data_IF_695497923657
#
_entry.id   IF_695497923657
#
_cell.length_a   1.000
_cell.length_b   1.000
_cell.length_c   1.000
_cell.angle_alpha   90.00
_cell.angle_beta   90.00
_cell.angle_gamma   90.00
#
_symmetry.space_group_name_H-M   'P 1'
#
loop_
_entity.id
_entity.type
_entity.pdbx_description
1 polymer ?
#
# COMPACT_ATOMS: atom_id res chain seq x y z
N UNK A 1 9.57 -25.93 53.72
CA UNK A 1 8.23 -25.21 52.76
C UNK A 1 8.85 -24.18 51.99
N UNK A 2 8.33 -24.06 50.65
CA UNK A 2 8.20 -23.33 49.69
C UNK A 2 9.39 -22.23 49.66
N UNK A 3 10.80 -22.58 48.69
CA UNK A 3 10.29 -22.51 47.33
C UNK A 3 10.46 -21.41 46.50
N UNK A 4 11.42 -20.83 45.98
CA UNK A 4 11.72 -19.93 44.35
C UNK A 4 11.49 -18.36 45.10
N UNK A 5 12.77 -17.87 45.32
CA UNK A 5 13.25 -16.52 44.41
C UNK A 5 14.70 -16.19 43.41
N UNK A 6 14.95 -16.56 42.47
CA UNK A 6 16.13 -16.21 42.11
C UNK A 6 15.84 -15.80 40.88
N UNK A 7 15.89 -14.75 39.81
CA UNK A 7 16.48 -14.53 38.61
C UNK A 7 16.16 -13.03 38.04
N UNK A 8 17.11 -12.26 38.99
CA UNK A 8 17.15 -10.97 38.36
C UNK A 8 18.12 -10.68 37.38
N UNK A 9 17.89 -9.39 36.59
CA UNK A 9 18.65 -9.06 35.50
C UNK A 9 19.66 -9.28 34.83
N UNK A 10 19.54 -9.13 33.78
CA UNK A 10 20.85 -9.74 32.96
C UNK A 10 21.14 -8.17 32.29
N UNK A 11 21.99 -7.08 33.02
CA UNK A 11 22.32 -5.85 32.77
C UNK A 11 23.29 -6.84 31.55
N UNK A 12 23.37 -6.56 30.37
CA UNK A 12 24.61 -6.89 29.23
C UNK A 12 25.18 -5.47 29.28
N UNK A 13 26.85 -5.13 29.92
CA UNK A 13 27.39 -4.31 29.46
C UNK A 13 28.82 -4.45 30.87
N UNK A 14 30.12 -4.66 30.39
CA UNK A 14 30.96 -5.14 31.20
C UNK A 14 32.44 -5.13 29.96
N UNK A 15 32.41 -4.00 29.03
CA UNK A 15 33.95 -4.02 28.13
C UNK A 15 35.28 -3.46 28.80
N UNK A 16 36.35 -4.62 28.21
CA UNK A 16 37.64 -3.82 29.07
C UNK A 16 38.04 -3.28 28.08
N UNK A 17 38.76 -2.34 28.79
CA UNK A 17 39.81 -1.09 28.28
C UNK A 17 40.34 -1.17 27.29
N UNK A 18 40.77 -0.29 26.39
CA UNK A 18 41.89 -0.58 25.70
C UNK A 18 41.49 0.00 24.13
N UNK A 19 42.32 1.59 24.06
CA UNK A 19 42.19 2.30 23.02
C UNK A 19 42.93 0.95 21.43
N UNK A 20 41.67 1.02 20.65
CA UNK A 20 42.10 0.71 19.34
C UNK A 20 40.72 1.34 18.18
N UNK A 21 41.44 2.13 17.37
CA UNK A 21 40.40 2.71 16.29
C UNK A 21 39.95 1.47 15.76
N UNK A 22 38.56 0.82 16.19
CA UNK A 22 37.84 -0.49 15.56
C UNK A 22 36.80 0.07 14.46
N UNK A 23 37.21 -0.91 13.53
CA UNK A 23 36.26 -1.03 12.51
C UNK A 23 34.75 -1.58 13.12
N UNK A 24 33.78 -0.75 13.03
CA UNK A 24 32.50 -0.55 13.06
C UNK A 24 32.26 -2.21 13.14
N UNK A 25 31.72 -3.00 13.91
CA UNK A 25 30.98 -4.21 13.94
C UNK A 25 29.72 -4.41 12.63
N UNK A 26 29.45 -5.16 11.98
CA UNK A 26 28.25 -4.85 11.13
C UNK A 26 26.92 -5.28 12.17
N UNK A 27 27.10 -5.84 13.39
CA UNK A 27 26.24 -5.63 14.26
C UNK A 27 25.99 -4.26 15.07
N UNK A 28 26.69 -3.86 15.16
CA UNK A 28 26.75 -1.83 16.09
C UNK A 28 25.99 -1.65 14.62
N UNK A 29 26.38 -1.28 13.45
CA UNK A 29 25.62 -0.74 12.30
C UNK A 29 23.97 -0.98 12.37
N UNK A 30 23.61 -2.45 12.85
CA UNK A 30 22.43 -2.75 12.90
C UNK A 30 21.26 -2.58 13.81
N UNK A 31 22.66 -2.83 14.52
CA UNK A 31 21.14 -2.00 16.35
C UNK A 31 20.93 -0.71 16.31
N UNK A 32 21.97 0.41 15.54
CA UNK A 32 21.70 2.01 15.31
C UNK A 32 20.53 1.30 14.09
N UNK A 33 20.67 1.31 12.98
CA UNK A 33 19.78 1.71 11.88
C UNK A 33 18.37 1.31 12.27
N UNK A 34 18.13 -0.31 13.23
CA UNK A 34 16.79 -1.28 13.11
C UNK A 34 16.18 -0.50 14.68
N UNK A 35 17.19 0.20 15.75
CA UNK A 35 16.39 0.40 17.07
C UNK A 35 15.53 1.82 16.63
N UNK A 36 15.43 3.00 15.36
CA UNK A 36 14.65 3.42 15.30
C UNK A 36 13.12 2.68 14.89
N UNK A 37 13.91 1.63 14.21
CA UNK A 37 11.92 1.30 13.66
C UNK A 37 11.64 -0.21 14.61
N UNK A 38 12.36 -0.51 15.97
CA UNK A 38 11.56 -0.70 16.94
C UNK A 38 11.43 0.27 18.55
N UNK A 39 11.47 1.83 18.03
CA UNK A 39 11.32 2.64 19.17
C UNK A 39 9.88 2.84 19.16
N UNK A 40 9.64 2.87 20.07
CA UNK A 40 8.31 3.23 20.60
C UNK A 40 7.82 4.78 20.12
N UNK A 41 8.68 5.63 20.08
CA UNK A 41 8.48 7.04 19.37
C UNK A 41 7.85 6.35 18.66
N UNK A 42 8.51 6.02 17.57
CA UNK A 42 7.44 5.77 15.79
C UNK A 42 5.94 5.54 16.40
N UNK A 43 5.67 4.63 17.19
CA UNK A 43 4.08 4.29 17.25
C UNK A 43 3.89 5.17 18.11
N UNK A 44 4.20 6.00 18.88
CA UNK A 44 3.26 6.99 20.10
C UNK A 44 3.29 8.40 19.07
N UNK A 45 3.82 8.39 17.99
CA UNK A 45 3.59 9.54 16.45
C UNK A 45 2.18 8.83 16.21
N UNK A 46 2.37 7.81 15.34
CA UNK A 46 1.27 7.23 14.74
C UNK A 46 0.48 7.10 15.78
N UNK A 47 -0.23 6.91 16.31
CA UNK A 47 -0.99 6.91 17.89
C UNK A 47 -1.49 8.26 18.36
N UNK A 48 -0.97 9.22 18.37
CA UNK A 48 -0.92 10.91 18.57
C UNK A 48 -1.82 10.97 17.61
N UNK A 49 -1.09 11.34 16.27
CA UNK A 49 -2.17 11.48 14.86
C UNK A 49 -3.55 10.27 14.17
N UNK A 50 -3.51 8.93 15.04
CA UNK A 50 -4.96 8.69 14.90
C UNK A 50 -5.77 9.20 16.18
N UNK A 51 -5.34 9.55 16.98
CA UNK A 51 -6.49 10.04 17.90
C UNK A 51 -6.86 11.34 18.16
N UNK A 52 -5.80 12.20 16.84
CA UNK A 52 -5.86 13.50 16.81
C UNK A 52 -7.06 13.73 15.37
N UNK A 53 -7.10 12.90 14.73
CA UNK A 53 -7.87 12.87 13.06
C UNK A 53 -9.03 11.71 13.40
N UNK A 54 -10.14 11.77 12.77
CA UNK A 54 -11.26 11.12 12.95
C UNK A 54 -11.94 10.76 11.38
N UNK A 55 -11.61 12.00 10.55
CA UNK A 55 -12.12 11.48 9.33
C UNK A 55 -11.19 11.31 8.02
N UNK A 56 -11.30 10.42 7.57
CA UNK A 56 -10.52 9.66 6.26
C UNK A 56 -11.14 10.37 5.10
N UNK A 57 -12.66 10.75 5.17
CA UNK A 57 -13.41 11.23 4.06
C UNK A 57 -12.92 12.22 3.53
N UNK A 58 -12.01 13.17 4.37
CA UNK A 58 -11.40 14.77 4.59
C UNK A 58 -10.33 14.49 3.44
N UNK A 59 -9.77 13.47 2.94
CA UNK A 59 -8.46 13.12 2.76
C UNK A 59 -7.98 11.58 2.05
N UNK A 60 -8.22 11.56 1.19
CA UNK A 60 -8.67 10.81 0.25
C UNK A 60 -6.67 10.01 0.00
N UNK A 61 -6.05 10.81 0.01
CA UNK A 61 -4.30 10.84 -0.22
C UNK A 61 -3.77 9.84 1.11
N UNK A 62 -4.59 9.92 1.94
CA UNK A 62 -3.83 9.50 3.19
C UNK A 62 -4.20 7.45 3.62
N UNK A 63 -5.07 7.03 2.98
CA UNK A 63 -5.79 5.40 3.15
C UNK A 63 -3.78 4.76 3.83
N UNK A 64 -3.03 4.95 3.73
CA UNK A 64 -1.96 4.82 4.03
C UNK A 64 -2.08 4.71 5.94
N UNK A 65 -2.74 5.51 6.08
CA UNK A 65 -2.89 6.06 7.79
C UNK A 65 -3.61 4.31 8.35
N UNK A 66 -4.98 4.05 7.83
CA UNK A 66 -5.97 3.06 8.44
C UNK A 66 -5.07 1.57 8.16
N UNK A 67 -4.19 1.33 7.28
CA UNK A 67 -2.95 0.40 6.44
C UNK A 67 -2.29 0.36 7.80
N UNK A 68 -1.68 1.26 7.77
CA UNK A 68 -0.41 1.48 8.79
C UNK A 68 -1.37 0.67 10.52
N UNK A 69 -2.09 1.15 10.82
CA UNK A 69 -2.68 0.50 11.87
C UNK A 69 -3.16 -0.60 12.19
N UNK A 70 -3.78 -1.38 10.46
CA UNK A 70 -3.78 -2.87 10.63
C UNK A 70 -2.47 -3.36 10.47
N UNK A 71 -1.28 -2.90 9.97
CA UNK A 71 0.30 -3.62 10.42
C UNK A 71 1.10 -3.11 11.62
N UNK A 72 0.72 -2.23 12.20
CA UNK A 72 0.99 -2.29 13.88
C UNK A 72 0.05 -3.12 14.91
N UNK A 73 -1.02 -3.39 14.63
CA UNK A 73 -1.91 -4.83 15.07
C UNK A 73 -1.79 -5.75 14.63
N UNK A 74 -1.18 -6.50 13.51
CA UNK A 74 -0.45 -7.37 13.57
C UNK A 74 1.07 -7.76 13.52
N UNK A 75 1.69 -6.54 13.90
CA UNK A 75 3.35 -6.36 14.32
C UNK A 75 3.12 -6.52 16.30
N UNK A 76 2.13 -6.17 16.88
CA UNK A 76 1.95 -6.45 18.23
C UNK A 76 0.96 -7.24 18.78
N UNK A 77 0.42 -8.14 17.66
CA UNK A 77 -0.38 -8.94 18.07
C UNK A 77 0.30 -10.34 17.73
N UNK A 78 1.28 -10.69 16.60
CA UNK A 78 1.33 -11.72 15.45
C UNK A 78 3.35 -11.71 15.95
N UNK A 79 4.01 -10.65 15.56
CA UNK A 79 5.04 -11.04 15.32
C UNK A 79 6.18 -10.55 17.30
N UNK A 80 5.58 -9.17 17.51
CA UNK A 80 5.94 -8.75 19.03
C UNK A 80 5.21 -9.14 19.95
N UNK A 81 4.24 -10.30 20.54
CA UNK A 81 3.06 -10.49 21.21
C UNK A 81 3.95 -9.49 22.95
N UNK A 82 5.16 -9.46 23.10
CA UNK A 82 5.62 -8.91 24.43
C UNK A 82 6.36 -7.63 24.78
N UNK A 83 6.25 -7.05 23.81
CA UNK A 83 6.75 -5.64 23.45
C UNK A 83 6.12 -4.62 24.59
N UNK A 84 4.88 -4.79 25.13
CA UNK A 84 4.08 -4.21 26.34
C UNK A 84 3.53 -3.42 25.63
N UNK A 85 3.37 -3.15 24.47
CA UNK A 85 2.18 -2.53 23.84
C UNK A 85 0.85 -2.80 24.33
N UNK A 86 -0.14 -2.04 24.84
CA UNK A 86 -1.12 -2.07 25.18
C UNK A 86 -2.40 -1.60 24.48
N UNK A 87 -1.99 -1.01 23.17
CA UNK A 87 -2.69 0.22 22.29
C UNK A 87 -3.69 -0.90 21.49
N UNK A 88 -5.04 -1.13 21.69
CA UNK A 88 -5.89 -1.37 20.17
C UNK A 88 -5.47 -0.98 18.80
N UNK A 89 -5.00 -1.07 18.16
CA UNK A 89 -5.08 -0.73 17.14
C UNK A 89 -5.31 -1.10 16.41
N UNK A 90 -6.01 -2.20 16.40
CA UNK A 90 -7.13 -2.28 15.51
C UNK A 90 -8.68 -2.22 15.48
N UNK A 91 -9.18 -1.46 16.43
CA UNK A 91 -9.83 -0.29 16.98
C UNK A 91 -9.73 0.18 15.91
N UNK A 92 -8.54 0.97 16.07
CA UNK A 92 -8.51 2.24 15.61
C UNK A 92 -8.26 2.13 13.81
N UNK A 93 -7.82 1.26 13.58
CA UNK A 93 -7.51 0.93 12.35
C UNK A 93 -9.16 0.61 11.45
N UNK A 94 -10.11 0.42 12.39
CA UNK A 94 -11.30 -0.17 11.85
C UNK A 94 -12.15 1.35 11.79
N UNK A 95 -11.57 1.94 13.19
CA UNK A 95 -12.41 3.64 13.23
C UNK A 95 -12.12 4.26 11.98
N UNK A 96 -10.49 4.42 11.52
CA UNK A 96 -10.27 5.05 10.67
C UNK A 96 -10.65 4.54 9.14
N UNK A 97 -11.18 3.17 8.71
CA UNK A 97 -11.62 2.28 7.87
C UNK A 97 -13.12 3.05 7.24
N UNK A 98 -13.86 3.23 8.56
CA UNK A 98 -15.47 3.61 8.42
C UNK A 98 -16.06 4.14 6.95
N UNK A 99 -14.91 4.80 6.31
CA UNK A 99 -15.27 6.07 5.34
C UNK A 99 -14.85 5.30 4.44
N UNK A 100 -14.37 4.43 4.21
CA UNK A 100 -13.86 3.91 2.74
C UNK A 100 -14.47 2.79 2.26
N UNK A 101 -15.26 1.99 2.94
CA UNK A 101 -16.11 1.17 2.49
C UNK A 101 -17.44 1.16 1.39
N UNK A 102 -17.78 2.09 1.71
CA UNK A 102 -18.73 2.58 0.62
C UNK A 102 -19.03 4.07 0.40
N UNK A 103 -17.69 4.49 -0.54
CA UNK A 103 -17.57 5.46 -1.67
C UNK A 103 -18.93 5.69 -2.23
N UNK A 104 -19.35 7.48 -2.22
CA UNK A 104 -19.90 7.66 -3.28
C UNK A 104 -19.23 7.71 -4.66
N UNK A 105 -20.38 8.02 -5.87
CA UNK A 105 -19.48 7.55 -7.58
C UNK A 105 -18.63 9.08 -7.18
N UNK A 106 -18.79 9.99 -6.97
CA UNK A 106 -17.80 11.16 -7.08
C UNK A 106 -16.72 11.00 -6.17
N UNK A 107 -16.70 10.24 -5.09
CA UNK A 107 -15.35 9.53 -4.64
C UNK A 107 -14.50 8.27 -5.23
N UNK A 108 -15.26 7.96 -6.09
CA UNK A 108 -14.72 6.72 -6.93
C UNK A 108 -14.08 7.63 -8.04
N UNK A 109 -15.02 8.60 -8.39
CA UNK A 109 -14.83 8.96 -9.80
C UNK A 109 -13.21 10.01 -9.20
N UNK A 110 -13.32 10.60 -8.58
CA UNK A 110 -11.90 10.92 -7.78
C UNK A 110 -10.97 10.45 -7.54
N UNK A 111 -10.97 9.21 -6.97
CA UNK A 111 -9.70 7.76 -6.92
C UNK A 111 -9.68 7.88 -8.22
N UNK A 112 -10.54 7.38 -8.89
CA UNK A 112 -9.97 6.81 -10.20
C UNK A 112 -9.53 5.33 -10.15
N UNK A 113 -7.53 4.93 -10.61
CA UNK A 113 -7.01 3.65 -10.90
C UNK A 113 -6.91 3.27 -9.27
N UNK A 114 -6.68 4.49 -8.57
CA UNK A 114 -5.85 4.79 -6.83
C UNK A 114 -7.10 4.25 -6.41
N UNK A 115 -8.49 3.74 -6.38
CA UNK A 115 -9.36 2.80 -6.05
C UNK A 115 -8.65 1.37 -5.56
N UNK A 116 -7.44 0.80 -5.71
CA UNK A 116 -6.73 -0.26 -5.34
C UNK A 116 -6.14 -0.03 -3.87
N UNK A 117 -5.94 1.71 -3.45
CA UNK A 117 -5.06 1.81 -2.87
C UNK A 117 -6.18 1.69 -1.45
N UNK A 118 -7.06 2.39 -1.86
CA UNK A 118 -8.35 2.91 -1.02
C UNK A 118 -8.79 1.79 -0.44
N UNK A 119 -8.85 0.73 -1.36
CA UNK A 119 -9.32 -0.56 -0.83
C UNK A 119 -8.02 -1.57 -0.37
N UNK A 120 -6.77 -1.20 0.34
CA UNK A 120 -6.34 -2.12 1.16
C UNK A 120 -6.48 -1.82 2.82
N UNK A 121 -7.55 -1.22 3.28
CA UNK A 121 -7.81 -1.46 4.11
C UNK A 121 -8.75 -2.20 4.54
N UNK A 122 -9.75 -2.64 3.90
CA UNK A 122 -10.79 -3.30 3.83
C UNK A 122 -9.79 -5.02 3.26
N UNK A 123 -9.25 -5.21 2.78
CA UNK A 123 -8.26 -6.58 2.18
C UNK A 123 -7.25 -6.51 3.24
N UNK A 124 -6.82 -5.76 3.98
CA UNK A 124 -6.19 -5.74 5.88
C UNK A 124 -7.22 -6.30 7.00
N UNK A 125 -8.76 -5.95 6.76
CA UNK A 125 -10.27 -6.70 7.76
C UNK A 125 -10.28 -8.06 7.19
N UNK A 126 -10.45 -8.44 5.68
CA UNK A 126 -10.65 -9.55 5.40
C UNK A 126 -9.36 -10.52 5.63
N UNK A 127 -8.52 -10.14 5.82
CA UNK A 127 -7.52 -11.32 6.20
C UNK A 127 -7.62 -11.31 8.19
N UNK A 128 -8.07 -10.44 8.59
CA UNK A 128 -8.33 -10.87 10.18
C UNK A 128 -9.80 -11.33 10.16
N UNK A 129 -10.85 -10.48 9.81
CA UNK A 129 -12.18 -11.55 10.05
C UNK A 129 -12.70 -11.71 8.46
N UNK A 130 -12.33 -12.69 8.20
CA UNK A 130 -13.28 -13.26 6.51
C UNK A 130 -14.63 -13.31 5.98
N UNK A 131 -14.98 -13.17 7.59
CA UNK A 131 -16.69 -13.23 7.48
C UNK A 131 -17.31 -12.03 7.83
N UNK A 132 -16.40 -10.91 7.05
CA UNK A 132 -16.84 -9.54 6.95
C UNK A 132 -17.66 -9.42 5.59
N UNK A 133 -19.00 -9.31 5.70
CA UNK A 133 -19.45 -9.42 4.03
C UNK A 133 -19.35 -7.62 4.14
N UNK A 134 -19.41 -6.77 4.94
CA UNK A 134 -19.29 -5.06 4.71
C UNK A 134 -17.80 -4.61 3.68
N UNK A 135 -16.51 -5.73 4.30
CA UNK A 135 -15.45 -5.39 3.44
C UNK A 135 -15.02 -6.16 2.46
N UNK A 136 -15.98 -7.39 2.08
CA UNK A 136 -16.02 -8.38 1.09
C UNK A 136 -17.10 -7.47 0.12
N UNK A 137 -18.04 -6.84 0.69
CA UNK A 137 -18.75 -6.56 -0.88
C UNK A 137 -17.96 -5.14 -1.06
N UNK A 138 -17.48 -4.47 -0.25
CA UNK A 138 -16.73 -2.92 -0.22
C UNK A 138 -15.23 -3.65 -1.25
N UNK A 139 -14.77 -4.75 -1.12
CA UNK A 139 -13.66 -4.75 -2.25
C UNK A 139 -14.35 -5.16 -3.79
N UNK A 140 -15.18 -6.02 -3.67
CA UNK A 140 -15.97 -6.62 -4.51
C UNK A 140 -16.98 -5.18 -5.67
N UNK A 141 -16.63 -4.47 -5.16
CA UNK A 141 -17.74 -3.33 -5.34
C UNK A 141 -16.41 -2.63 -6.68
N UNK A 142 -15.24 -1.82 -5.62
CA UNK A 142 -13.98 -1.30 -6.33
C UNK A 142 -13.21 -2.30 -7.02
N UNK A 143 -13.45 -3.39 -7.10
CA UNK A 143 -12.51 -3.88 -7.93
C UNK A 143 -13.97 -4.01 -9.33
N UNK A 144 -14.67 -3.68 -9.19
CA UNK A 144 -15.62 -3.98 -10.09
C UNK A 144 -15.82 -2.71 -10.94
N UNK A 145 -15.54 -1.37 -9.83
CA UNK A 145 -15.27 0.16 -10.73
C UNK A 145 -13.77 -0.38 -11.11
N UNK A 146 -12.31 -0.68 -10.94
CA UNK A 146 -11.47 -0.94 -11.28
C UNK A 146 -11.34 -1.13 -12.98
N UNK A 147 -11.87 -2.82 -12.94
CA UNK A 147 -12.27 -3.34 -13.69
C UNK A 147 -12.81 -2.42 -14.90
N UNK A 148 -14.27 -1.85 -14.52
CA UNK A 148 -14.86 -0.86 -15.50
C UNK A 148 -13.60 -0.16 -16.57
N UNK A 149 -12.57 0.54 -15.85
CA UNK A 149 -11.67 1.47 -16.91
C UNK A 149 -10.35 0.21 -17.43
N UNK A 150 -10.74 -0.93 -17.35
CA UNK A 150 -10.23 -1.84 -18.41
C UNK A 150 -10.74 -1.71 -19.57
N UNK A 151 -9.37 -1.23 -20.47
CA UNK A 151 -9.73 -1.40 -22.20
C UNK A 151 -9.56 -2.83 -22.51
N UNK A 152 -10.27 -3.39 -23.42
CA UNK A 152 -9.26 -5.18 -23.65
C UNK A 152 -8.27 -4.45 -24.87
N UNK A 153 -8.76 -3.87 -25.45
CA UNK A 153 -7.98 -3.57 -26.84
C UNK A 153 -6.30 -3.00 -26.59
N UNK A 154 -6.24 -2.41 -25.48
CA UNK A 154 -4.86 -1.85 -25.14
C UNK A 154 -4.75 -3.24 -24.31
N UNK A 155 -5.38 -3.54 -23.26
CA UNK A 155 -4.96 -4.87 -22.17
C UNK A 155 -4.36 -4.34 -20.74
N UNK A 156 -4.75 -3.41 -20.48
CA UNK A 156 -4.76 -2.62 -18.96
C UNK A 156 -5.98 -1.65 -18.48
N UNK A 157 -5.26 -1.26 -17.39
CA UNK A 157 -6.68 0.00 -16.31
C UNK A 157 -6.83 1.31 -16.31
N UNK A 158 -7.62 1.93 -17.32
CA UNK A 158 -6.67 3.55 -17.48
C UNK A 158 -6.25 4.22 -15.96
N UNK A 159 -5.57 4.85 -15.66
CA UNK A 159 -5.47 4.92 -14.75
C UNK A 159 -6.35 6.38 -13.93
N UNK A 160 -6.40 7.71 -15.22
CA UNK A 160 -7.62 8.67 -14.94
C UNK A 160 -8.12 9.26 -16.16
N UNK A 161 -9.29 9.62 -15.90
CA UNK A 161 -9.57 10.91 -16.90
C UNK A 161 -9.17 12.10 -17.00
N UNK A 162 -8.87 12.48 -17.95
CA UNK A 162 -9.01 13.77 -18.57
C UNK A 162 -9.79 14.47 -19.41
N UNK A 163 -9.91 16.17 -18.93
CA UNK A 163 -10.98 17.19 -19.57
C UNK A 163 -11.13 16.78 -20.86
N UNK A 164 -12.18 17.30 -20.95
CA UNK A 164 -12.66 17.52 -23.25
C UNK A 164 -11.53 17.95 -23.92
N UNK A 165 -11.25 17.17 -25.21
CA UNK A 165 -10.66 17.53 -26.06
C UNK A 165 -9.50 16.47 -26.77
N UNK A 166 -8.33 17.03 -27.80
CA UNK A 166 -7.41 15.97 -28.47
C UNK A 166 -7.50 14.66 -27.17
N UNK A 167 -7.28 14.83 -25.83
CA UNK A 167 -6.87 13.80 -25.02
C UNK A 167 -7.96 13.21 -24.43
N UNK A 168 -9.13 13.10 -24.80
CA UNK A 168 -10.12 12.35 -24.38
C UNK A 168 -9.88 10.90 -25.06
N UNK A 169 -9.15 10.90 -26.34
CA UNK A 169 -8.68 9.13 -27.04
C UNK A 169 -7.91 8.56 -26.26
N UNK A 170 -7.16 9.15 -25.26
CA UNK A 170 -6.11 8.24 -24.84
C UNK A 170 -6.00 7.45 -23.57
N UNK A 171 -5.37 6.26 -23.89
CA UNK A 171 -5.87 5.59 -22.55
C UNK A 171 -4.13 5.72 -22.08
N UNK A 172 -4.55 5.99 -21.29
CA UNK A 172 -3.43 6.90 -20.24
C UNK A 172 -2.80 5.74 -19.16
N UNK A 173 -1.41 5.56 -18.54
CA UNK A 173 -1.13 4.64 -17.46
C UNK A 173 0.04 5.09 -17.19
N UNK A 174 -0.17 4.86 -16.13
CA UNK A 174 0.94 5.45 -15.01
C UNK A 174 1.53 3.81 -14.17
N UNK A 175 2.72 4.14 -13.86
CA UNK A 175 3.68 2.47 -13.28
C UNK A 175 2.92 2.48 -11.92
N UNK A 176 2.64 3.63 -11.19
CA UNK A 176 1.91 3.20 -10.10
C UNK A 176 0.68 2.29 -10.01
N UNK A 177 -0.07 2.17 -11.36
CA UNK A 177 -1.61 1.54 -11.44
C UNK A 177 -1.11 0.21 -11.10
N UNK A 178 0.30 -0.87 -11.64
CA UNK A 178 0.24 -1.60 -11.06
C UNK A 178 0.45 -2.44 -9.70
N UNK A 179 0.45 -1.31 -8.61
CA UNK A 179 0.07 -1.69 -7.19
C UNK A 179 -1.76 -1.42 -6.96
N UNK A 180 -2.07 -0.92 -7.56
CA UNK A 180 -3.96 -1.21 -7.55
C UNK A 180 -4.06 -2.19 -8.64
N UNK A 181 -3.24 -3.61 -9.08
CA UNK A 181 -4.00 -5.02 -9.58
C UNK A 181 -4.29 -5.97 -8.22
N UNK A 182 -3.93 -5.39 -7.33
CA UNK A 182 -3.94 -6.50 -6.04
C UNK A 182 -5.27 -6.35 -5.75
N UNK A 183 -5.81 -5.21 -5.76
CA UNK A 183 -7.45 -5.46 -5.68
C UNK A 183 -8.51 -6.07 -6.31
N UNK A 184 -8.08 -6.36 -7.93
CA UNK A 184 -8.68 -7.29 -9.13
C UNK A 184 -7.98 -8.71 -8.77
N UNK A 185 -6.73 -9.14 -8.29
CA UNK A 185 -6.30 -10.42 -7.93
C UNK A 185 -7.45 -10.63 -6.35
N UNK A 186 -7.43 -10.28 -5.38
CA UNK A 186 -8.33 -10.30 -4.13
C UNK A 186 -9.90 -10.18 -4.14
N UNK A 187 -10.17 -9.94 -5.40
CA UNK A 187 -11.37 -9.50 -5.92
C UNK A 187 -11.88 -11.30 -6.53
N UNK A 188 -10.86 -11.27 -7.56
CA UNK A 188 -10.89 -12.74 -8.06
C UNK A 188 -10.60 -13.99 -6.97
N UNK A 189 -10.03 -14.12 -6.02
CA UNK A 189 -10.29 -15.07 -5.13
C UNK A 189 -11.69 -14.86 -4.18
N UNK A 190 -12.14 -13.96 -3.85
CA UNK A 190 -13.30 -13.69 -3.11
C UNK A 190 -14.46 -14.33 -3.69
N UNK A 191 -14.81 -13.91 -4.92
CA UNK A 191 -15.65 -14.08 -6.29
C UNK A 191 -15.82 -15.51 -6.86
N UNK A 192 -14.70 -16.22 -7.14
CA UNK A 192 -14.06 -17.14 -7.86
C UNK A 192 -14.23 -16.63 -9.79
N UNK A 193 -14.39 -15.22 -9.89
CA UNK A 193 -14.61 -14.91 -11.31
C UNK A 193 -12.97 -14.48 -11.86
N UNK A 194 -12.43 -15.39 -12.73
CA UNK A 194 -11.12 -15.29 -13.32
C UNK A 194 -10.61 -14.09 -13.81
N UNK A 195 -12.17 -13.44 -14.25
CA UNK A 195 -11.68 -12.21 -15.67
C UNK A 195 -10.77 -11.17 -14.96
N UNK A 196 -11.20 -11.37 -13.84
CA UNK A 196 -10.46 -9.93 -12.58
C UNK A 196 -8.48 -10.31 -12.80
N UNK A 197 -8.44 -11.84 -12.59
CA UNK A 197 -7.20 -12.25 -12.61
C UNK A 197 -6.30 -11.64 -14.00
N UNK A 198 -7.13 -12.17 -15.15
CA UNK A 198 -6.74 -12.20 -16.41
C UNK A 198 -6.66 -10.47 -16.55
N UNK A 199 -7.32 -9.53 -16.15
CA UNK A 199 -7.03 -8.35 -16.54
C UNK A 199 -5.88 -7.54 -15.61
N UNK A 200 -5.87 -8.55 -14.97
CA UNK A 200 -4.30 -8.00 -13.94
C UNK A 200 -2.89 -8.35 -14.12
N UNK A 201 -3.43 -9.76 -15.20
CA UNK A 201 -2.01 -10.38 -15.37
C UNK A 201 -1.88 -9.60 -16.96
N UNK A 202 -3.06 -9.42 -17.65
CA UNK A 202 -3.02 -8.64 -18.74
C UNK A 202 -2.66 -7.12 -18.88
N UNK A 203 -2.72 -6.43 -18.06
CA UNK A 203 -1.85 -5.27 -17.50
C UNK A 203 -0.67 -5.32 -17.13
N UNK A 204 -0.44 -6.15 -16.05
CA UNK A 204 1.24 -6.46 -15.74
C UNK A 204 2.05 -6.64 -16.86
N UNK A 205 1.37 -7.70 -17.92
CA UNK A 205 2.29 -7.95 -19.04
C UNK A 205 2.53 -6.87 -20.00
N UNK A 206 1.28 -6.01 -20.25
CA UNK A 206 1.16 -4.91 -21.11
C UNK A 206 2.27 -3.26 -20.24
N UNK A 207 2.47 -3.53 -18.85
CA UNK A 207 3.30 -2.65 -18.45
C UNK A 207 4.58 -3.08 -18.52
N UNK A 208 5.22 -4.31 -18.18
CA UNK A 208 6.80 -4.50 -18.65
C UNK A 208 7.07 -4.95 -20.17
N UNK A 209 5.96 -4.46 -20.76
CA UNK A 209 6.55 -4.43 -22.37
C UNK A 209 7.10 -2.84 -22.87
N UNK A 210 6.16 -1.95 -21.89
CA UNK A 210 6.06 -0.52 -22.41
C UNK A 210 6.90 0.20 -21.85
N UNK A 211 6.01 0.18 -19.91
CA UNK A 211 7.23 1.07 -19.07
C UNK A 211 8.40 1.05 -18.78
N UNK A 212 8.89 -0.19 -19.21
CA UNK A 212 10.09 -0.73 -18.71
C UNK A 212 11.14 -0.62 -20.38
N UNK A 213 11.79 -0.01 -19.60
CA UNK A 213 13.25 1.00 -20.78
C UNK A 213 14.58 -0.39 -20.89
N UNK A 214 14.89 -0.75 -21.78
CA UNK A 214 16.26 -1.43 -21.98
C UNK A 214 17.26 -1.55 -21.13
N UNK A 215 17.31 -0.30 -20.15
CA UNK A 215 18.46 -0.10 -19.29
C UNK A 215 17.73 -0.75 -17.74
N UNK A 216 16.68 -1.15 -17.97
CA UNK A 216 15.74 -1.28 -16.80
C UNK A 216 15.39 0.03 -15.60
N UNK A 217 15.39 0.94 -16.13
CA UNK A 217 14.10 2.15 -15.62
C UNK A 217 13.02 2.14 -16.41
N UNK A 218 12.20 2.89 -15.53
CA UNK A 218 10.70 2.94 -15.91
C UNK A 218 10.37 4.47 -16.32
N UNK A 219 9.57 4.24 -17.67
CA UNK A 219 8.37 5.74 -17.53
C UNK A 219 7.42 5.87 -16.29
N UNK A 220 7.21 7.02 -16.38
CA UNK A 220 5.95 7.45 -15.76
C UNK A 220 4.68 7.28 -16.24
N UNK A 221 4.86 7.54 -17.22
CA UNK A 221 3.37 7.70 -17.91
C UNK A 221 3.81 6.92 -19.59
N UNK A 222 2.87 5.79 -20.14
CA UNK A 222 2.85 5.73 -20.88
C UNK A 222 1.41 6.04 -21.65
N UNK A 223 1.25 6.46 -23.05
CA UNK A 223 -0.05 6.44 -23.80
C UNK A 223 -0.26 5.36 -24.20
N UNK A 224 -1.60 5.25 -25.38
CA UNK A 224 -1.69 4.51 -25.89
C UNK A 224 -3.34 5.25 -26.68
N UNK A 225 -3.49 4.89 -27.98
CA UNK A 225 -4.35 5.40 -28.58
C UNK A 225 -5.68 4.27 -28.41
N UNK A 226 -6.73 4.11 -28.61
CA UNK A 226 -7.49 3.40 -28.49
C UNK A 226 -7.85 1.74 -29.10
N UNK A 227 -6.33 1.97 -30.40
CA UNK A 227 -5.86 0.89 -31.37
C UNK A 227 -5.07 0.46 -30.75
N UNK A 228 -4.31 0.39 -29.46
CA UNK A 228 -3.36 -0.38 -29.15
C UNK A 228 -1.98 0.50 -29.30
N UNK A 229 -2.02 1.68 -29.96
CA UNK A 229 -0.89 2.51 -30.38
C UNK A 229 -0.33 3.06 -29.96
N UNK A 230 1.00 2.75 -29.76
CA UNK A 230 1.83 3.66 -28.93
C UNK A 230 2.10 5.12 -28.65
N UNK A 231 1.47 6.27 -28.43
CA UNK A 231 1.88 7.44 -28.35
C UNK A 231 2.69 8.22 -28.08
N UNK A 232 3.71 9.10 -28.72
CA UNK A 232 5.20 9.62 -28.57
C UNK A 232 5.11 9.97 -27.31
N UNK A 233 4.07 10.90 -26.30
CA UNK A 233 4.11 11.32 -25.05
C UNK A 233 4.67 10.33 -23.93
N UNK A 234 5.29 9.39 -24.11
CA UNK A 234 5.49 9.03 -23.00
C UNK A 234 6.83 9.75 -22.08
N UNK A 235 6.19 10.49 -21.11
CA UNK A 235 6.63 11.44 -20.23
C UNK A 235 7.23 10.81 -18.60
N UNK A 236 7.89 11.63 -18.32
CA UNK A 236 8.76 11.52 -16.74
C UNK A 236 7.35 12.45 -16.18
N UNK A 237 6.14 12.30 -15.65
CA UNK A 237 5.23 13.29 -15.48
C UNK A 237 5.81 13.79 -13.62
N UNK A 238 6.98 12.84 -12.69
CA UNK A 238 7.41 13.71 -11.62
C UNK A 238 8.64 13.61 -11.36
N UNK A 239 9.62 13.61 -12.76
CA UNK A 239 11.05 13.55 -12.50
C UNK A 239 11.89 14.59 -13.27
N UNK A 240 13.08 15.08 -12.61
CA UNK A 240 13.68 15.96 -13.48
C UNK A 240 14.18 15.60 -14.75
N UNK A 241 13.60 16.34 -15.52
CA UNK A 241 14.24 16.30 -17.05
C UNK A 241 15.90 16.77 -17.26
N UNK A 242 16.87 15.95 -16.93
CA UNK A 242 18.53 16.10 -17.18
C UNK A 242 18.19 16.30 -19.18
N UNK A 243 18.36 17.67 -19.92
CA UNK A 243 18.41 17.71 -20.87
C UNK A 243 20.24 17.82 -21.39
N UNK A 244 20.13 16.50 -21.84
CA UNK A 244 21.76 16.61 -22.46
C UNK A 244 21.34 17.35 -24.05
#
# INVERSE_FOLDING_TARGET
>A
MLSHALTGLLTCLALPLGLALTERSRTAYWTELVAPLYSSEANNKVLATAQSSSNPSQWPEYTDQPTRLYLLHERFSTLCPNDGDTTDWLSLARTWSNGLYNPSQDVLASWAHDVGFNSVPMMHELRHNPANETAKNAVLANAQYLASRYLSVVGCTKSWDRGKGDFEVRHMQIIDNMMNLQLLLTAADLSGNSTYRDMATSHANKTMQNHIRPDGSSYHVVNYDPTNQLLPQTRHAQLYRRTR
#
